data_IF_777670674064
#
_entry.id   IF_777670674064
#
_cell.length_a   1.000
_cell.length_b   1.000
_cell.length_c   1.000
_cell.angle_alpha   90.00
_cell.angle_beta   90.00
_cell.angle_gamma   90.00
#
_symmetry.space_group_name_H-M   'P 1'
#
loop_
_entity.id
_entity.type
_entity.pdbx_description
1 polymer ?
#
# COMPACT_ATOMS: atom_id res chain seq x y z
N UNK A 1 -33.56 -24.74 13.02
CA UNK A 1 -32.89 -25.53 14.28
C UNK A 1 -31.62 -24.95 14.85
N UNK A 2 -30.70 -24.49 13.48
CA UNK A 2 -29.28 -24.01 14.09
C UNK A 2 -29.71 -22.47 15.14
N UNK A 3 -30.65 -21.97 14.50
CA UNK A 3 -30.77 -20.56 15.22
C UNK A 3 -31.55 -20.86 16.63
N UNK A 4 -32.28 -21.99 16.98
CA UNK A 4 -32.83 -22.06 17.68
C UNK A 4 -31.72 -22.19 19.27
N UNK A 5 -30.88 -23.14 18.59
CA UNK A 5 -29.76 -23.54 19.45
C UNK A 5 -28.85 -22.60 19.71
N UNK A 6 -28.51 -21.48 19.09
CA UNK A 6 -27.34 -20.35 18.87
C UNK A 6 -27.95 -19.83 19.90
N UNK A 7 -29.36 -19.32 19.74
CA UNK A 7 -29.97 -18.53 20.65
C UNK A 7 -30.05 -18.92 22.46
N UNK A 8 -30.24 -20.72 22.15
CA UNK A 8 -30.02 -21.26 23.88
C UNK A 8 -28.88 -20.91 24.23
N UNK A 9 -27.37 -21.27 23.39
CA UNK A 9 -26.33 -21.21 24.17
C UNK A 9 -25.88 -19.90 24.54
N UNK A 10 -26.54 -18.52 23.77
CA UNK A 10 -26.42 -17.37 23.94
C UNK A 10 -27.10 -17.02 25.02
N UNK A 11 -28.16 -17.65 25.20
CA UNK A 11 -29.03 -16.93 26.46
C UNK A 11 -28.20 -17.68 27.46
N UNK A 12 -27.78 -18.96 27.62
CA UNK A 12 -26.79 -19.52 28.52
C UNK A 12 -25.30 -18.87 29.38
N UNK A 13 -25.08 -18.17 28.02
CA UNK A 13 -23.67 -17.48 28.55
C UNK A 13 -23.94 -15.71 28.79
N UNK A 14 -25.14 -15.51 28.46
CA UNK A 14 -25.51 -14.23 29.16
C UNK A 14 -26.06 -14.37 30.38
N UNK A 15 -26.69 -15.73 30.96
CA UNK A 15 -26.91 -15.63 32.42
C UNK A 15 -25.47 -16.24 33.14
N UNK A 16 -24.80 -16.64 32.64
CA UNK A 16 -23.32 -17.22 33.21
C UNK A 16 -22.43 -15.63 33.28
N UNK A 17 -22.31 -14.96 32.41
CA UNK A 17 -21.86 -13.78 32.21
C UNK A 17 -22.13 -12.81 34.07
N UNK A 18 -23.35 -12.67 33.67
CA UNK A 18 -24.05 -12.08 34.88
C UNK A 18 -24.00 -12.53 36.25
N UNK A 19 -24.03 -14.23 36.53
CA UNK A 19 -23.54 -14.64 37.82
C UNK A 19 -22.34 -14.38 38.03
N UNK A 20 -21.28 -14.54 37.26
CA UNK A 20 -19.89 -14.18 37.25
C UNK A 20 -19.96 -13.13 37.29
N UNK A 21 -20.18 -12.01 36.96
CA UNK A 21 -19.95 -10.31 37.45
C UNK A 21 -21.12 -10.12 38.94
N UNK A 22 -21.72 -10.50 38.71
CA UNK A 22 -22.78 -10.85 40.62
C UNK A 22 -21.44 -11.44 41.26
N UNK A 23 -21.53 -12.30 41.36
CA UNK A 23 -20.34 -13.29 42.15
C UNK A 23 -18.72 -12.45 42.33
N UNK A 24 -18.38 -11.63 41.47
CA UNK A 24 -17.39 -10.69 40.94
C UNK A 24 -17.18 -9.39 42.06
N UNK A 25 -18.66 -8.96 42.05
CA UNK A 25 -18.94 -7.78 42.61
C UNK A 25 -19.36 -8.08 44.34
N UNK A 26 -19.61 -9.28 44.75
CA UNK A 26 -19.61 -9.62 45.80
C UNK A 26 -17.96 -9.67 46.74
N UNK A 27 -17.08 -9.77 45.80
CA UNK A 27 -16.01 -10.02 46.28
C UNK A 27 -14.97 -8.70 46.34
N UNK A 28 -15.50 -7.63 45.68
CA UNK A 28 -14.42 -6.41 45.96
C UNK A 28 -14.65 -5.61 47.31
N UNK A 29 -13.93 -5.20 47.78
CA UNK A 29 -13.43 -4.16 48.64
C UNK A 29 -14.08 -2.52 48.99
N UNK A 30 -14.60 -2.17 49.70
CA UNK A 30 -15.07 -0.79 49.33
C UNK A 30 -14.26 0.25 49.42
N UNK A 31 -13.96 0.09 47.40
CA UNK A 31 -12.79 1.53 47.35
C UNK A 31 -12.37 1.43 46.02
N UNK A 32 -12.53 0.50 45.30
CA UNK A 32 -12.15 0.26 43.42
C UNK A 32 -13.39 0.90 42.84
N UNK A 33 -12.79 1.94 41.81
CA UNK A 33 -13.94 2.48 40.81
C UNK A 33 -15.10 1.99 40.58
N UNK A 34 -15.88 1.95 40.63
CA UNK A 34 -17.63 1.34 40.11
C UNK A 34 -17.57 1.36 38.63
N UNK A 35 -18.03 0.31 38.36
CA UNK A 35 -18.65 0.20 36.98
C UNK A 35 -19.79 0.84 37.16
N UNK A 36 -19.59 2.29 36.08
CA UNK A 36 -21.01 2.89 37.11
C UNK A 36 -22.78 2.36 36.35
N UNK A 37 -23.65 2.50 36.86
CA UNK A 37 -24.93 1.78 37.07
C UNK A 37 -25.60 2.61 35.81
N UNK A 38 -25.02 3.44 34.99
CA UNK A 38 -25.18 3.30 33.81
C UNK A 38 -24.78 2.60 32.79
N UNK A 39 -23.86 2.63 32.77
CA UNK A 39 -22.68 1.42 32.02
C UNK A 39 -23.87 0.22 31.68
N UNK A 40 -24.15 -0.50 32.99
CA UNK A 40 -24.79 -1.41 33.25
C UNK A 40 -26.43 -1.12 32.20
N UNK A 41 -27.13 -0.23 32.81
CA UNK A 41 -28.77 0.19 31.48
C UNK A 41 -28.32 0.00 30.68
N UNK A 42 -27.44 0.95 29.17
CA UNK A 42 -26.78 0.95 28.70
C UNK A 42 -27.15 -0.81 27.89
N UNK A 43 -25.88 -1.79 28.50
CA UNK A 43 -25.73 -2.47 28.46
C UNK A 43 -27.06 -3.71 28.12
N UNK A 44 -28.06 -3.74 28.70
CA UNK A 44 -29.23 -3.98 28.66
C UNK A 44 -30.09 -3.75 28.15
N UNK A 45 -30.14 -2.61 27.91
CA UNK A 45 -31.03 -1.78 27.05
C UNK A 45 -31.01 -2.10 25.48
N UNK A 46 -29.33 -2.10 25.16
CA UNK A 46 -29.38 -2.07 23.71
C UNK A 46 -28.74 -3.63 23.50
N UNK A 47 -28.16 -4.75 24.09
CA UNK A 47 -27.88 -5.78 23.82
C UNK A 47 -29.44 -6.21 22.96
N UNK A 48 -30.18 -6.23 23.51
CA UNK A 48 -31.53 -7.28 23.14
C UNK A 48 -32.02 -6.75 21.52
N UNK A 49 -31.40 -5.09 21.29
CA UNK A 49 -31.66 -4.64 20.14
C UNK A 49 -30.86 -5.80 19.01
N UNK A 50 -29.57 -5.86 19.52
CA UNK A 50 -28.24 -6.31 19.04
C UNK A 50 -28.39 -7.67 18.49
N UNK A 51 -29.57 -8.69 19.46
CA UNK A 51 -29.39 -9.19 18.93
C UNK A 51 -30.83 -10.08 17.92
N UNK A 52 -32.16 -8.73 18.42
CA UNK A 52 -33.07 -9.02 17.47
C UNK A 52 -32.53 -8.77 15.96
N UNK A 53 -31.12 -7.91 15.85
CA UNK A 53 -30.92 -7.50 14.70
C UNK A 53 -29.72 -8.59 14.04
N UNK A 54 -29.21 -8.79 14.99
CA UNK A 54 -28.34 -9.56 14.38
C UNK A 54 -28.67 -10.78 13.29
N UNK A 55 -29.86 -11.49 12.82
CA UNK A 55 -29.87 -12.59 11.85
C UNK A 55 -30.06 -11.44 10.63
N UNK A 56 -30.58 -10.50 10.85
CA UNK A 56 -30.43 -9.62 9.56
C UNK A 56 -28.96 -8.64 9.10
N UNK A 57 -28.34 -8.54 10.13
CA UNK A 57 -27.31 -7.60 10.09
C UNK A 57 -26.46 -8.46 9.58
N UNK A 58 -26.36 -9.44 10.18
CA UNK A 58 -24.84 -10.47 10.32
C UNK A 58 -24.53 -10.98 8.66
N UNK A 59 -25.55 -11.55 7.45
CA UNK A 59 -25.80 -11.96 6.88
C UNK A 59 -25.35 -10.70 5.57
N UNK A 60 -26.06 -9.85 5.89
CA UNK A 60 -25.63 -8.36 5.22
C UNK A 60 -23.98 -7.66 5.69
N UNK A 61 -23.81 -8.19 6.32
CA UNK A 61 -22.00 -7.82 7.04
C UNK A 61 -21.33 -8.40 6.05
N UNK A 62 -21.65 -10.15 6.35
CA UNK A 62 -20.26 -10.81 6.11
C UNK A 62 -20.64 -10.42 4.13
N UNK A 63 -21.94 -10.77 3.57
CA UNK A 63 -22.12 -10.33 2.26
C UNK A 63 -21.29 -9.27 1.57
N UNK A 64 -20.88 -8.01 2.20
CA UNK A 64 -20.65 -6.48 2.04
C UNK A 64 -19.00 -7.24 2.18
N UNK A 65 -18.43 -8.29 3.10
CA UNK A 65 -17.13 -8.38 3.29
C UNK A 65 -16.72 -9.42 2.19
N UNK A 66 -17.60 -10.14 1.51
CA UNK A 66 -17.07 -11.03 0.23
C UNK A 66 -17.32 -10.64 -1.08
N UNK A 67 -18.38 -9.15 -1.18
CA UNK A 67 -18.35 -8.08 -2.44
C UNK A 67 -17.04 -7.90 -2.55
N UNK A 68 -16.68 -7.18 -0.96
CA UNK A 68 -15.17 -6.40 -1.15
C UNK A 68 -14.07 -7.03 -1.16
N UNK A 69 -14.24 -8.40 -0.40
CA UNK A 69 -13.44 -9.48 -0.97
C UNK A 69 -13.13 -9.72 -2.44
N UNK A 70 -13.48 -9.95 -3.27
CA UNK A 70 -14.08 -10.50 -4.50
C UNK A 70 -13.99 -8.55 -5.51
N UNK A 71 -14.00 -7.75 -4.83
CA UNK A 71 -13.33 -6.39 -5.64
C UNK A 71 -12.20 -6.30 -5.58
N UNK A 72 -11.31 -6.72 -4.40
CA UNK A 72 -10.23 -6.42 -4.35
C UNK A 72 -9.11 -7.96 -5.20
N UNK A 73 -9.53 -8.92 -5.58
CA UNK A 73 -9.14 -10.06 -5.93
C UNK A 73 -8.99 -9.62 -7.03
N UNK A 74 -10.06 -9.31 -7.81
CA UNK A 74 -10.66 -8.78 -9.36
C UNK A 74 -9.79 -7.49 -9.92
N UNK A 75 -9.44 -6.58 -8.73
CA UNK A 75 -8.33 -5.36 -8.87
C UNK A 75 -7.31 -5.96 -9.40
N UNK A 76 -6.70 -6.91 -8.35
CA UNK A 76 -4.92 -7.72 -8.10
C UNK A 76 -5.40 -8.62 -9.32
N UNK A 77 -6.07 -8.76 -9.54
CA UNK A 77 -5.70 -9.58 -11.15
C UNK A 77 -5.80 -8.84 -12.72
N UNK A 78 -6.42 -7.55 -12.72
CA UNK A 78 -5.97 -6.68 -13.73
C UNK A 78 -5.14 -5.94 -13.61
N UNK A 79 -4.48 -6.06 -12.40
CA UNK A 79 -2.95 -5.00 -11.75
C UNK A 79 -1.86 -5.96 -12.51
N UNK A 80 -2.14 -7.34 -12.15
CA UNK A 80 -1.49 -8.48 -12.16
C UNK A 80 -1.25 -8.76 -13.94
N UNK A 81 -2.47 -8.41 -14.69
CA UNK A 81 -2.28 -8.50 -16.01
C UNK A 81 -1.82 -7.56 -16.61
N UNK A 82 -2.02 -6.22 -15.98
CA UNK A 82 -1.19 -4.96 -16.88
C UNK A 82 0.35 -5.44 -16.63
N UNK A 83 0.48 -5.67 -15.21
CA UNK A 83 2.26 -5.83 -15.21
C UNK A 83 2.81 -6.69 -16.34
N UNK A 84 2.18 -7.81 -16.54
CA UNK A 84 2.49 -9.10 -17.20
C UNK A 84 2.50 -8.26 -18.89
N UNK A 85 1.55 -7.31 -19.14
CA UNK A 85 1.49 -6.85 -20.61
C UNK A 85 2.54 -6.03 -20.90
N UNK A 86 3.01 -5.15 -19.61
CA UNK A 86 3.75 -4.04 -19.75
C UNK A 86 5.39 -5.04 -19.46
N UNK A 87 5.35 -6.05 -19.15
CA UNK A 87 6.53 -7.18 -18.72
C UNK A 87 6.95 -7.44 -20.52
N UNK A 88 5.99 -8.27 -21.33
CA UNK A 88 6.12 -8.72 -22.65
C UNK A 88 6.33 -7.53 -23.53
N UNK A 89 5.66 -6.57 -23.38
CA UNK A 89 6.29 -5.16 -24.44
C UNK A 89 7.68 -4.78 -23.91
N UNK A 90 7.92 -4.72 -22.75
CA UNK A 90 9.10 -4.18 -22.79
C UNK A 90 10.70 -5.48 -22.87
N UNK A 91 10.19 -6.84 -23.53
CA UNK A 91 10.96 -8.17 -23.61
C UNK A 91 11.00 -8.54 -22.31
N UNK A 92 10.62 -8.22 -21.43
CA UNK A 92 11.24 -8.95 -20.15
C UNK A 92 9.83 -10.29 -19.90
N UNK A 93 11.09 -11.62 -19.59
CA UNK A 93 10.29 -12.92 -19.24
C UNK A 93 9.07 -12.62 -18.14
N UNK A 94 8.27 -13.80 -17.90
CA UNK A 94 7.05 -13.44 -16.81
C UNK A 94 7.56 -13.56 -15.18
N UNK A 95 8.67 -14.15 -15.01
CA UNK A 95 9.60 -14.46 -14.14
C UNK A 95 10.90 -13.18 -13.89
N UNK A 96 10.57 -12.33 -14.90
CA UNK A 96 11.69 -11.00 -14.51
C UNK A 96 11.01 -10.17 -13.89
N UNK A 97 11.94 -8.85 -13.57
CA UNK A 97 10.48 -7.75 -12.81
C UNK A 97 11.43 -6.45 -13.37
N UNK A 98 11.06 -5.50 -13.85
CA UNK A 98 11.73 -4.39 -14.22
C UNK A 98 11.98 -3.58 -13.25
N UNK A 99 13.03 -2.74 -13.73
CA UNK A 99 13.49 -2.06 -11.68
C UNK A 99 12.86 -0.49 -12.50
N UNK A 100 12.27 0.09 -11.37
CA UNK A 100 11.60 1.41 -11.25
C UNK A 100 12.56 2.32 -10.16
N UNK A 101 12.41 3.56 -9.73
CA UNK A 101 12.72 3.97 -8.61
C UNK A 101 12.13 4.11 -7.64
N UNK A 102 10.69 3.68 -7.50
CA UNK A 102 10.37 3.25 -6.22
C UNK A 102 10.57 1.72 -5.56
N UNK A 103 11.17 0.86 -5.92
CA UNK A 103 11.86 -0.17 -5.64
C UNK A 103 13.47 -0.11 -5.50
N UNK A 104 13.70 0.89 -5.67
CA UNK A 104 15.38 1.24 -5.56
C UNK A 104 15.03 2.24 -4.04
N UNK A 105 16.01 1.72 -3.21
CA UNK A 105 16.38 2.26 -1.61
C UNK A 105 17.80 2.26 -1.54
N UNK A 106 18.14 3.17 -0.33
CA UNK A 106 19.68 3.77 0.05
C UNK A 106 20.27 3.84 -1.26
N UNK A 107 21.57 3.60 -1.28
CA UNK A 107 22.99 3.99 -2.58
C UNK A 107 22.83 2.81 -2.94
N UNK A 108 23.30 2.06 -4.01
CA UNK A 108 23.89 1.17 -5.10
C UNK A 108 24.20 1.27 -6.32
N UNK A 109 24.33 0.66 -7.09
CA UNK A 109 24.68 0.00 -8.32
C UNK A 109 23.71 -0.07 -9.10
N UNK A 110 23.35 0.24 -9.72
CA UNK A 110 22.46 -0.41 -11.43
C UNK A 110 23.69 -1.16 -12.28
N UNK A 111 22.74 -2.53 -12.80
CA UNK A 111 23.65 -3.29 -13.53
C UNK A 111 22.85 -3.67 -14.99
N UNK A 112 23.31 -3.90 -16.19
CA UNK A 112 22.50 -4.45 -17.19
C UNK A 112 23.02 -5.61 -17.92
N UNK A 113 22.22 -6.69 -18.02
CA UNK A 113 22.29 -7.86 -17.76
C UNK A 113 22.74 -8.39 -19.00
N UNK A 114 22.49 -7.78 -19.59
CA UNK A 114 22.58 -7.70 -21.63
C UNK A 114 23.86 -7.22 -21.63
N UNK A 115 24.41 -6.20 -21.79
CA UNK A 115 25.60 -5.31 -21.89
C UNK A 115 26.40 -4.95 -21.09
N UNK A 116 26.02 -5.52 -20.11
CA UNK A 116 27.48 -5.26 -18.36
C UNK A 116 27.10 -4.13 -18.06
N UNK A 117 26.30 -3.28 -18.39
CA UNK A 117 26.49 -1.60 -17.81
C UNK A 117 26.80 -1.68 -16.72
N UNK A 118 27.08 -0.43 -15.80
CA UNK A 118 27.47 -0.03 -14.48
C UNK A 118 27.44 0.51 -13.93
N UNK A 119 26.42 1.41 -12.98
CA UNK A 119 26.29 3.18 -12.94
C UNK A 119 26.31 2.80 -11.35
N UNK A 120 26.50 3.38 -10.57
CA UNK A 120 26.63 3.79 -9.17
C UNK A 120 24.97 4.66 -9.45
N UNK A 121 24.18 4.80 -8.20
CA UNK A 121 22.80 5.77 -8.26
C UNK A 121 22.61 5.70 -6.45
N UNK A 122 22.92 7.20 -6.22
CA UNK A 122 21.68 7.05 -4.54
C UNK A 122 20.61 7.03 -4.94
N UNK A 123 19.56 6.15 -4.54
CA UNK A 123 17.83 6.43 -4.38
C UNK A 123 17.75 7.28 -4.02
N UNK A 124 17.43 8.09 -4.34
CA UNK A 124 16.53 9.63 -4.50
C UNK A 124 15.07 9.31 -3.56
N UNK A 125 14.76 9.23 -2.67
CA UNK A 125 13.46 9.04 -1.89
C UNK A 125 13.10 9.44 -0.54
N UNK A 126 14.18 10.00 0.29
CA UNK A 126 14.18 10.48 1.66
C UNK A 126 13.47 11.60 1.89
N UNK A 127 12.11 12.21 1.46
CA UNK A 127 11.56 13.00 1.75
C UNK A 127 10.10 12.93 1.63
N UNK A 128 9.46 13.37 2.35
CA UNK A 128 7.90 13.65 2.15
C UNK A 128 7.29 14.27 1.41
N UNK A 129 7.98 16.11 1.28
CA UNK A 129 7.26 16.83 0.36
C UNK A 129 8.20 17.25 -0.35
N UNK A 130 9.82 17.58 -0.08
CA UNK A 130 10.58 17.96 -0.47
C UNK A 130 11.53 17.05 -0.66
N UNK A 131 12.16 16.53 -1.99
CA UNK A 131 13.12 15.14 -2.21
C UNK A 131 14.10 15.54 -3.57
N UNK A 132 14.91 15.36 -3.48
CA UNK A 132 15.33 14.74 -5.22
C UNK A 132 15.19 13.84 -5.12
N UNK A 133 14.96 13.18 -6.49
CA UNK A 133 14.04 12.07 -6.92
C UNK A 133 14.73 11.74 -8.22
N UNK A 134 14.39 10.04 -8.61
CA UNK A 134 15.29 9.93 -9.77
C UNK A 134 14.64 9.97 -10.73
N UNK A 135 15.28 10.26 -11.65
CA UNK A 135 14.83 10.68 -13.54
C UNK A 135 15.58 9.51 -14.66
N UNK A 136 14.59 9.08 -15.48
CA UNK A 136 15.71 8.70 -16.77
C UNK A 136 15.05 9.79 -17.87
N UNK A 137 16.34 10.29 -18.31
CA UNK A 137 15.99 11.11 -19.88
C UNK A 137 15.79 9.98 -21.27
N UNK A 138 14.61 10.26 -21.61
CA UNK A 138 13.73 9.73 -22.69
C UNK A 138 14.59 9.67 -24.22
N UNK A 139 15.17 10.59 -23.85
CA UNK A 139 15.91 10.60 -25.56
C UNK A 139 17.52 9.38 -25.28
N UNK A 140 18.08 9.63 -23.99
CA UNK A 140 19.69 9.15 -24.12
C UNK A 140 19.63 8.54 -22.43
N UNK A 141 18.58 8.04 -22.24
CA UNK A 141 18.65 7.29 -20.97
C UNK A 141 19.31 7.06 -19.79
N UNK A 142 19.71 8.41 -19.84
CA UNK A 142 20.67 8.96 -18.74
C UNK A 142 20.02 8.48 -17.53
N UNK A 143 20.39 8.15 -16.37
CA UNK A 143 19.73 8.95 -15.12
C UNK A 143 20.14 9.86 -14.59
N UNK A 144 19.34 10.58 -14.05
CA UNK A 144 19.29 11.53 -13.49
C UNK A 144 18.89 12.44 -12.12
N UNK A 145 19.23 13.40 -11.99
CA UNK A 145 18.55 13.54 -10.59
C UNK A 145 17.96 15.03 -10.89
N UNK A 146 16.31 14.72 -10.08
CA UNK A 146 15.85 16.30 -10.22
C UNK A 146 14.96 16.83 -8.86
N UNK A 147 15.56 18.10 -8.47
CA UNK A 147 14.50 18.36 -6.78
C UNK A 147 12.95 18.50 -7.17
N UNK A 148 12.37 17.87 -6.07
CA UNK A 148 11.18 17.48 -6.32
C UNK A 148 10.31 18.12 -5.30
N UNK A 149 9.66 19.20 -5.57
CA UNK A 149 8.35 19.38 -4.68
C UNK A 149 7.25 18.80 -4.65
N UNK A 150 6.03 18.28 -3.55
CA UNK A 150 4.82 17.53 -4.11
C UNK A 150 4.33 17.63 -2.41
N UNK A 151 3.16 18.20 -3.08
CA UNK A 151 1.81 17.82 -2.14
C UNK A 151 1.51 17.23 -1.64
N UNK A 152 2.02 15.50 -2.47
CA UNK A 152 1.70 14.34 -1.92
C UNK A 152 2.60 13.37 -1.91
N UNK A 153 2.67 12.19 -1.21
CA UNK A 153 4.08 11.59 -1.08
C UNK A 153 4.11 10.69 -1.65
N UNK A 154 5.54 10.97 -2.01
CA UNK A 154 6.04 10.13 -3.20
C UNK A 154 6.28 10.28 -4.84
N UNK A 155 5.34 11.45 -4.60
CA UNK A 155 4.99 11.62 -6.31
C UNK A 155 5.65 12.63 -7.17
N UNK A 156 5.94 12.65 -8.26
CA UNK A 156 6.48 14.26 -8.85
C UNK A 156 5.41 15.03 -8.47
N UNK A 157 5.57 16.25 -7.93
CA UNK A 157 4.78 17.52 -7.90
C UNK A 157 5.12 17.89 -9.31
N UNK A 158 4.30 19.19 -9.45
CA UNK A 158 4.11 19.82 -10.93
C UNK A 158 5.99 20.73 -11.04
N UNK A 159 6.47 20.64 -11.75
CA UNK A 159 7.61 21.49 -11.52
C UNK A 159 7.77 23.07 -12.64
N UNK A 160 8.45 23.78 -11.73
CA UNK A 160 8.48 25.35 -11.55
C UNK A 160 9.18 25.14 -12.91
N UNK A 161 9.89 24.56 -13.58
CA UNK A 161 10.64 25.01 -14.78
C UNK A 161 10.86 23.48 -15.58
N UNK A 162 11.60 23.70 -16.69
CA UNK A 162 11.69 23.02 -17.57
C UNK A 162 13.06 22.05 -17.61
N UNK A 163 13.02 20.79 -16.70
CA UNK A 163 14.29 19.83 -17.09
C UNK A 163 15.23 19.62 -18.21
N UNK A 164 16.31 20.25 -18.38
CA UNK A 164 17.49 20.19 -19.37
C UNK A 164 18.23 19.12 -18.92
N UNK A 165 18.17 17.47 -19.81
CA UNK A 165 19.22 16.50 -19.32
C UNK A 165 20.39 16.75 -19.46
N UNK A 166 21.29 16.71 -18.16
CA UNK A 166 23.05 17.26 -18.16
C UNK A 166 23.65 16.48 -19.18
N UNK A 167 23.20 15.54 -19.55
CA UNK A 167 24.25 14.58 -20.67
C UNK A 167 23.81 15.04 -22.11
N UNK A 168 22.63 15.25 -22.49
CA UNK A 168 22.16 15.41 -23.71
C UNK A 168 21.68 16.11 -24.46
N UNK A 169 21.39 17.47 -23.17
CA UNK A 169 20.74 18.60 -23.62
C UNK A 169 19.27 18.62 -24.25
N UNK A 170 18.89 17.35 -23.86
CA UNK A 170 17.51 17.16 -23.69
C UNK A 170 16.38 17.81 -23.08
N UNK A 171 15.42 18.76 -23.45
CA UNK A 171 14.43 19.50 -22.63
C UNK A 171 13.42 18.99 -22.44
N UNK A 172 13.12 18.25 -21.05
CA UNK A 172 11.77 17.91 -21.17
C UNK A 172 10.91 18.25 -20.28
N UNK A 173 9.40 18.57 -20.78
CA UNK A 173 8.99 19.88 -20.72
C UNK A 173 8.02 19.47 -19.42
N UNK A 174 7.66 20.71 -19.06
CA UNK A 174 6.73 19.92 -17.63
C UNK A 174 5.42 19.60 -18.23
N UNK A 175 4.64 19.89 -19.50
CA UNK A 175 3.21 18.29 -19.45
C UNK A 175 4.37 17.21 -19.70
N UNK A 176 5.10 17.28 -20.50
CA UNK A 176 5.97 15.18 -20.50
C UNK A 176 6.10 15.15 -19.11
N UNK A 177 6.36 15.81 -18.25
CA UNK A 177 6.51 15.04 -16.58
C UNK A 177 4.89 14.53 -16.08
N UNK A 178 3.77 15.32 -16.60
CA UNK A 178 2.49 14.73 -16.82
C UNK A 178 1.79 13.39 -17.16
N UNK A 179 3.08 13.04 -17.99
CA UNK A 179 2.80 11.89 -18.27
C UNK A 179 3.49 11.18 -18.51
N UNK A 180 4.93 10.86 -17.73
CA UNK A 180 6.13 9.99 -17.88
C UNK A 180 5.92 9.80 -15.88
N UNK A 181 4.70 9.73 -15.06
CA UNK A 181 4.23 10.09 -14.10
C UNK A 181 4.59 8.61 -13.23
N UNK A 182 5.66 8.06 -13.32
CA UNK A 182 5.71 6.86 -11.77
C UNK A 182 7.37 6.84 -11.90
N UNK A 183 7.69 6.99 -10.28
CA UNK A 183 8.68 6.32 -9.67
C UNK A 183 8.79 4.86 -10.36
N UNK A 184 7.41 4.10 -10.57
CA UNK A 184 6.76 2.74 -11.12
C UNK A 184 7.32 3.01 -12.57
N UNK A 185 7.56 3.82 -13.31
CA UNK A 185 7.71 3.45 -14.60
C UNK A 185 9.52 2.53 -14.49
N UNK A 186 9.31 1.65 -15.61
CA UNK A 186 10.41 1.12 -16.53
C UNK A 186 11.65 1.45 -16.83
N UNK A 187 12.78 1.57 -16.06
CA UNK A 187 13.98 2.12 -16.54
C UNK A 187 14.56 0.94 -17.24
N UNK A 188 15.47 1.76 -18.37
CA UNK A 188 16.13 1.33 -19.75
C UNK A 188 17.66 1.35 -19.49
N UNK A 189 18.33 0.43 -20.17
CA UNK A 189 19.76 0.32 -20.01
C UNK A 189 20.27 1.86 -21.60
N UNK A 190 21.63 2.54 -20.31
CA UNK A 190 21.74 3.69 -21.50
C UNK A 190 22.28 3.58 -22.32
N UNK A 191 23.10 2.41 -22.52
CA UNK A 191 24.18 1.63 -22.98
C UNK A 191 23.11 0.95 -24.41
N UNK A 192 22.31 -0.43 -24.12
CA UNK A 192 21.76 -1.17 -24.91
C UNK A 192 20.02 -0.99 -24.96
N UNK A 193 19.52 0.09 -24.30
CA UNK A 193 18.45 0.20 -23.93
C UNK A 193 17.13 -1.29 -23.59
N UNK A 194 17.88 -2.18 -22.81
CA UNK A 194 17.56 -3.46 -22.55
C UNK A 194 16.82 -3.11 -21.11
N UNK A 195 15.60 -3.48 -20.88
CA UNK A 195 15.01 -3.54 -19.55
C UNK A 195 15.34 -4.42 -18.38
N UNK A 196 16.41 -5.11 -18.85
CA UNK A 196 17.22 -6.41 -17.80
C UNK A 196 18.03 -5.89 -17.20
N UNK A 197 17.84 -4.99 -16.27
CA UNK A 197 18.57 -3.96 -15.24
C UNK A 197 18.04 -4.87 -13.69
N UNK A 198 19.75 -4.36 -12.95
CA UNK A 198 19.12 -5.14 -11.76
C UNK A 198 19.53 -4.12 -10.78
N UNK A 199 19.10 -3.72 -9.91
CA UNK A 199 19.60 -2.93 -8.47
C UNK A 199 20.71 -3.65 -7.15
N UNK A 200 21.77 -3.45 -7.09
CA UNK A 200 22.74 -3.82 -5.79
C UNK A 200 22.65 -2.78 -4.95
N UNK A 201 21.82 -2.54 -3.77
CA UNK A 201 22.05 -1.69 -2.84
C UNK A 201 22.87 -1.94 -2.63
N UNK A 202 24.00 -0.87 -1.68
CA UNK A 202 25.33 -0.91 -1.21
C UNK A 202 25.41 -0.28 0.74
N UNK A 203 24.27 0.56 0.71
CA UNK A 203 23.55 0.98 2.25
C UNK A 203 22.67 1.97 2.07
N UNK A 204 22.14 1.54 3.19
CA UNK A 204 20.79 2.18 3.39
C UNK A 204 21.15 3.99 3.55
N UNK A 205 20.02 4.81 3.10
CA UNK A 205 20.55 6.74 3.33
C UNK A 205 19.51 7.17 4.01
#
# INVERSE_FOLDING_TARGET
MIWVVCSIIYCIVCLLAVLYLRRSNKKREPGESKFGFKEWVVLILVFPFIILFSPIWFPYILFQHFRDKRKRIMKDKEEEKRENELKAKIGLRPDENYLCFSRMGGAGAIKCADCGYQEKIISFTHGMTSCNIGRQCPKCHAFTVEYNESEHYHTFGDSKEDFVCPKCGTVIRKKEESIFKGNDDPLFCPKCHSARLYYHMHYIT
#
